data_IF_107492050962
#
_entry.id   IF_107492050962
#
_cell.length_a   1.000
_cell.length_b   1.000
_cell.length_c   1.000
_cell.angle_alpha   90.00
_cell.angle_beta   90.00
_cell.angle_gamma   90.00
#
_symmetry.space_group_name_H-M   'P 1'
#
loop_
_entity.id
_entity.type
_entity.pdbx_description
1 polymer ?
#
# COMPACT_ATOMS: atom_id res chain seq x y z
N UNK A 1 6.70 21.39 9.49
CA UNK A 1 7.27 20.92 7.82
C UNK A 1 7.13 19.98 6.96
N UNK A 2 7.05 19.72 5.67
CA UNK A 2 6.70 18.44 5.09
C UNK A 2 8.28 17.40 5.46
N UNK A 3 7.26 16.18 5.67
CA UNK A 3 8.41 15.04 5.27
C UNK A 3 8.15 13.95 4.09
N UNK A 4 9.40 13.46 3.40
CA UNK A 4 9.09 12.62 2.64
C UNK A 4 9.01 11.04 3.67
N UNK A 5 8.18 10.09 2.12
CA UNK A 5 7.96 8.36 3.25
C UNK A 5 9.58 8.30 3.52
N UNK A 6 10.50 8.38 2.46
CA UNK A 6 11.82 7.81 2.83
C UNK A 6 12.72 8.34 3.76
N UNK A 7 12.30 9.46 4.34
CA UNK A 7 12.96 10.49 5.83
C UNK A 7 12.47 9.41 7.09
N UNK A 8 10.85 8.79 6.94
CA UNK A 8 10.63 8.45 7.95
C UNK A 8 10.83 6.87 8.24
N UNK A 9 11.32 6.05 7.19
CA UNK A 9 12.62 4.58 7.40
C UNK A 9 13.49 4.59 7.21
N UNK A 10 14.50 3.89 8.07
CA UNK A 10 15.59 3.35 7.29
C UNK A 10 15.51 2.47 6.14
N UNK A 11 16.66 2.65 5.37
CA UNK A 11 17.23 1.91 4.24
C UNK A 11 16.52 -0.04 4.06
N UNK A 12 16.35 -0.46 5.93
CA UNK A 12 16.55 -2.03 6.41
C UNK A 12 15.07 -2.03 6.91
N UNK A 13 14.08 -1.09 7.26
CA UNK A 13 13.00 -1.37 7.73
C UNK A 13 11.99 -1.90 7.33
N UNK A 14 11.77 -2.08 5.46
CA UNK A 14 11.37 -2.98 5.00
C UNK A 14 11.40 -4.44 4.55
N UNK A 15 12.98 -4.69 4.75
CA UNK A 15 13.19 -5.85 4.75
C UNK A 15 12.87 -6.99 5.50
N UNK A 16 12.46 -8.18 4.69
CA UNK A 16 11.96 -9.46 5.50
C UNK A 16 10.36 -9.17 6.50
N UNK A 17 9.96 -7.86 5.92
CA UNK A 17 8.32 -8.08 6.81
C UNK A 17 7.26 -8.14 6.16
N UNK A 18 6.46 -8.48 6.57
CA UNK A 18 4.73 -8.48 5.65
C UNK A 18 3.81 -7.16 5.80
N UNK A 19 3.80 -6.67 5.29
CA UNK A 19 2.88 -5.08 5.50
C UNK A 19 1.83 -5.24 4.45
N UNK A 20 0.69 -4.34 5.20
CA UNK A 20 -0.89 -4.75 5.10
C UNK A 20 -1.24 -3.08 4.39
N UNK A 21 -1.52 -2.72 3.51
CA UNK A 21 -1.93 -1.48 2.92
C UNK A 21 -3.14 -1.24 3.14
N UNK A 22 -4.16 -1.00 4.08
CA UNK A 22 -5.61 -1.05 4.45
C UNK A 22 -6.17 0.68 3.84
N UNK A 23 -6.70 0.30 2.42
CA UNK A 23 -7.39 2.14 2.15
C UNK A 23 -8.72 1.71 2.48
N UNK A 24 -9.48 3.08 3.00
CA UNK A 24 -10.42 3.20 3.72
C UNK A 24 -11.03 3.73 2.67
N UNK A 25 -12.12 3.55 2.29
CA UNK A 25 -13.45 4.91 1.86
C UNK A 25 -12.97 5.98 1.47
N UNK A 26 -13.05 6.43 0.21
CA UNK A 26 -12.77 7.88 -0.63
C UNK A 26 -11.39 8.28 -0.70
N UNK A 27 -10.38 7.43 -0.18
CA UNK A 27 -8.98 7.99 0.08
C UNK A 27 -8.85 6.70 -1.65
N UNK A 28 -7.05 7.29 -2.10
CA UNK A 28 -6.78 6.00 -3.13
C UNK A 28 -5.28 6.24 -2.60
N UNK A 29 -4.30 4.67 -2.79
CA UNK A 29 -3.16 4.20 -2.28
C UNK A 29 -2.44 4.25 -3.00
N UNK A 30 -2.46 4.88 -4.22
CA UNK A 30 -1.61 4.66 -5.61
C UNK A 30 -0.43 5.24 -5.30
N UNK A 31 -0.44 6.30 -4.56
CA UNK A 31 0.72 7.78 -4.31
C UNK A 31 1.43 6.57 -3.62
N UNK A 32 1.09 5.78 -2.52
CA UNK A 32 1.81 5.36 -1.52
C UNK A 32 2.73 3.71 -1.47
N UNK A 33 1.83 3.26 -3.61
CA UNK A 33 2.47 2.30 -3.89
C UNK A 33 3.86 2.89 -4.48
N UNK A 34 3.18 3.96 -5.02
CA UNK A 34 4.46 5.06 -6.10
C UNK A 34 5.92 5.41 -4.63
N UNK A 35 5.25 5.98 -3.84
CA UNK A 35 6.36 6.23 -2.79
C UNK A 35 7.36 5.02 -2.05
N UNK A 36 6.75 4.12 -2.29
CA UNK A 36 7.44 2.55 -1.37
C UNK A 36 8.23 1.96 -2.51
N UNK A 37 8.11 1.89 -3.91
CA UNK A 37 8.72 1.70 -5.15
C UNK A 37 9.98 2.22 -5.19
N UNK A 38 9.92 4.06 -4.91
CA UNK A 38 11.09 4.34 -4.85
C UNK A 38 11.79 3.79 -3.99
N UNK A 39 11.63 3.74 -2.72
CA UNK A 39 12.42 3.19 -1.71
C UNK A 39 12.89 1.40 -1.94
N UNK A 40 12.50 0.37 -2.86
CA UNK A 40 12.52 -0.83 -2.92
C UNK A 40 13.19 -0.96 -4.15
N UNK A 41 14.35 -1.61 -4.58
CA UNK A 41 15.39 -2.34 -5.09
C UNK A 41 14.58 -3.12 -6.61
N UNK A 42 13.79 -2.58 -7.41
CA UNK A 42 13.26 -2.92 -8.39
C UNK A 42 11.88 -3.91 -8.23
N UNK A 43 10.55 -2.93 -7.44
CA UNK A 43 9.72 -4.01 -7.62
C UNK A 43 8.51 -4.38 -8.14
N UNK A 44 7.91 -5.32 -8.12
CA UNK A 44 7.25 -5.68 -8.99
C UNK A 44 5.64 -5.20 -8.19
N UNK A 45 4.65 -5.63 -9.12
CA UNK A 45 3.08 -5.61 -8.89
C UNK A 45 2.18 -6.30 -9.75
N UNK A 46 1.68 -7.30 -8.98
CA UNK A 46 0.33 -7.74 -9.48
C UNK A 46 -0.96 -6.92 -9.48
N UNK A 47 -1.92 -6.71 -10.72
CA UNK A 47 -3.17 -6.44 -10.63
C UNK A 47 -4.52 -7.48 -10.99
N UNK A 48 -5.41 -7.34 -10.55
CA UNK A 48 -6.17 -8.10 -10.64
C UNK A 48 -7.25 -7.12 -11.55
N UNK A 49 -6.76 -6.03 -12.24
CA UNK A 49 -7.41 -5.42 -13.51
C UNK A 49 -6.39 -5.75 -14.96
N UNK A 50 -7.18 -6.08 -15.74
CA UNK A 50 -6.66 -6.09 -16.97
C UNK A 50 -6.27 -4.77 -17.37
N UNK A 51 -4.86 -4.25 -17.12
CA UNK A 51 -3.93 -3.25 -17.98
C UNK A 51 -3.32 -3.63 -19.12
N UNK A 52 -3.71 -2.78 -20.39
CA UNK A 52 -2.73 -2.89 -21.20
C UNK A 52 -1.34 -3.79 -21.28
N UNK A 53 -1.05 -4.85 -21.27
CA UNK A 53 0.63 -4.88 -20.76
C UNK A 53 1.45 -4.22 -20.98
N UNK A 54 2.32 -4.45 -20.33
CA UNK A 54 3.98 -3.54 -20.66
C UNK A 54 3.66 -1.75 -20.59
N UNK A 55 3.13 -1.51 -19.47
CA UNK A 55 3.23 -0.29 -18.64
C UNK A 55 4.80 -0.15 -17.76
N UNK A 56 5.09 0.19 -17.22
CA UNK A 56 5.98 0.53 -16.65
C UNK A 56 5.23 2.07 -15.57
N UNK A 57 4.67 1.54 -14.68
CA UNK A 57 3.93 2.69 -13.64
C UNK A 57 5.11 3.12 -13.01
N UNK A 58 5.63 4.21 -12.95
CA UNK A 58 7.06 4.56 -11.53
C UNK A 58 8.02 3.88 -12.02
N UNK A 59 8.43 2.69 -12.66
CA UNK A 59 9.84 2.19 -12.63
C UNK A 59 9.29 0.75 -12.09
N UNK A 60 8.11 0.29 -11.68
CA UNK A 60 7.64 -1.14 -11.50
C UNK A 60 7.21 -1.72 -12.40
N UNK A 61 7.71 -3.38 -12.78
CA UNK A 61 6.79 -4.36 -13.31
C UNK A 61 5.70 -4.62 -12.96
N UNK A 62 4.85 -4.09 -14.25
CA UNK A 62 2.98 -4.82 -13.92
C UNK A 62 3.27 -5.73 -14.83
N UNK A 63 2.32 -6.61 -13.59
CA UNK A 63 1.74 -8.09 -14.29
C UNK A 63 -0.01 -8.02 -13.78
N UNK A 64 -0.44 -8.56 -14.99
CA UNK A 64 -1.55 -8.76 -14.48
C UNK A 64 -2.76 -10.02 -15.42
N UNK A 65 -1.49 -11.18 -15.24
CA UNK A 65 -2.08 -12.43 -16.01
C UNK A 65 -2.81 -13.13 -15.13
N UNK A 66 -4.67 -13.83 -15.30
CA UNK A 66 -5.15 -14.50 -14.68
C UNK A 66 -5.11 -16.04 -14.45
N UNK A 67 -3.45 -16.88 -14.38
CA UNK A 67 -3.74 -18.01 -14.46
C UNK A 67 -2.44 -18.49 -13.54
N UNK A 68 -2.50 -19.48 -12.77
CA UNK A 68 -2.15 -19.76 -11.73
C UNK A 68 -1.66 -18.86 -10.65
N UNK A 69 -1.35 -19.90 -9.73
CA UNK A 69 -0.54 -19.53 -8.51
C UNK A 69 0.76 -18.58 -8.28
N UNK A 70 0.78 -18.03 -10.01
CA UNK A 70 2.00 -17.49 -10.57
C UNK A 70 2.20 -16.00 -9.66
N UNK A 71 1.12 -15.34 -9.28
CA UNK A 71 0.98 -13.79 -8.39
C UNK A 71 1.32 -13.52 -6.87
N UNK A 72 1.83 -15.00 -6.61
CA UNK A 72 2.38 -15.30 -4.96
C UNK A 72 3.53 -14.44 -4.78
N UNK A 73 4.20 -14.01 -4.96
CA UNK A 73 5.95 -13.51 -4.76
C UNK A 73 5.98 -12.30 -5.58
N UNK A 74 4.91 -11.59 -6.09
CA UNK A 74 5.65 -10.14 -6.12
C UNK A 74 5.53 -9.35 -5.34
N UNK A 75 6.38 -8.43 -5.38
CA UNK A 75 6.66 -7.73 -4.31
C UNK A 75 4.99 -6.74 -3.77
N UNK A 76 4.27 -6.50 -4.50
CA UNK A 76 2.65 -5.59 -4.59
C UNK A 76 1.66 -6.78 -5.01
N UNK A 77 1.17 -6.94 -4.01
CA UNK A 77 -0.39 -7.55 -4.35
C UNK A 77 -1.08 -6.72 -4.18
N UNK A 78 -1.99 -6.40 -5.24
CA UNK A 78 -2.73 -5.60 -5.53
C UNK A 78 -4.24 -5.98 -5.41
N UNK A 79 -5.62 -5.46 -4.72
CA UNK A 79 -6.43 -6.24 -4.51
C UNK A 79 -6.42 -7.39 -3.72
N UNK A 80 -5.50 -7.39 -2.39
CA UNK A 80 -5.78 -8.70 -1.55
C UNK A 80 -6.82 -9.49 -1.54
N UNK A 81 -7.74 -8.80 -1.31
CA UNK A 81 -9.05 -9.59 -1.20
C UNK A 81 -9.59 -10.38 -2.28
N UNK A 82 -9.74 -10.09 -3.32
CA UNK A 82 -9.80 -10.73 -4.91
C UNK A 82 -8.95 -11.84 -4.88
N UNK A 83 -7.67 -11.85 -4.65
CA UNK A 83 -7.02 -12.87 -4.49
C UNK A 83 -6.98 -13.79 -3.69
N UNK A 84 -7.65 -13.83 -2.47
CA UNK A 84 -8.01 -14.67 -1.56
C UNK A 84 -9.21 -15.14 -1.69
N UNK A 85 -10.41 -14.26 -2.05
CA UNK A 85 -11.58 -14.61 -1.65
C UNK A 85 -12.46 -15.58 -3.81
N UNK A 86 -11.89 -14.99 -4.62
CA UNK A 86 -12.13 -15.37 -5.72
C UNK A 86 -11.19 -16.29 -6.57
N UNK A 87 -9.75 -15.77 -6.47
CA UNK A 87 -8.74 -16.55 -6.71
C UNK A 87 -8.73 -17.75 -6.00
N UNK A 88 -8.60 -17.84 -4.63
CA UNK A 88 -8.09 -18.86 -3.54
C UNK A 88 -6.81 -19.15 -3.71
N UNK A 89 -5.93 -17.50 -3.63
CA UNK A 89 -4.63 -17.76 -3.28
C UNK A 89 -3.87 -17.19 -2.26
N UNK A 90 -3.34 -17.80 -1.37
CA UNK A 90 -2.63 -17.48 -0.30
C UNK A 90 -1.62 -15.97 -0.88
N UNK A 91 -1.97 -14.99 -0.06
CA UNK A 91 -0.86 -13.68 -0.55
C UNK A 91 0.34 -14.15 0.31
N UNK A 92 1.62 -14.14 -0.24
CA UNK A 92 3.19 -14.00 0.21
C UNK A 92 3.53 -12.83 0.05
N UNK A 93 3.15 -11.82 -1.31
CA UNK A 93 3.90 -10.67 -1.40
C UNK A 93 4.40 -9.79 0.24
N UNK A 94 4.99 -9.47 -0.31
CA UNK A 94 5.73 -8.28 1.04
C UNK A 94 4.58 -7.05 1.04
N UNK A 95 4.11 -6.30 0.39
CA UNK A 95 3.09 -5.93 0.55
C UNK A 95 2.11 -6.23 -0.29
N UNK A 96 1.05 -6.26 0.80
CA UNK A 96 -0.74 -6.80 0.47
C UNK A 96 -1.53 -5.51 0.26
N UNK A 97 -2.22 -5.13 -0.74
CA UNK A 97 -3.35 -4.17 -0.60
C UNK A 97 -4.05 -4.63 -0.60
N UNK A 98 -5.10 -4.34 0.35
CA UNK A 98 -6.76 -4.67 0.61
C UNK A 98 -7.23 -2.87 0.18
N UNK A 99 -8.29 -2.95 -1.21
CA UNK A 99 -8.96 -1.86 -1.78
C UNK A 99 -9.97 -1.57 -0.88
N UNK A 100 -10.94 -0.42 -1.26
CA UNK A 100 -12.41 -0.40 -0.59
C UNK A 100 -13.10 -1.03 0.40
N UNK A 101 -12.04 -0.88 1.27
CA UNK A 101 -12.64 -1.31 3.00
C UNK A 101 -12.83 -2.78 2.95
N UNK A 102 -11.90 -3.65 2.06
CA UNK A 102 -12.36 -5.14 1.96
C UNK A 102 -11.32 -5.55 3.05
N UNK A 103 -10.66 -4.69 3.71
CA UNK A 103 -9.52 -5.85 5.47
C UNK A 103 -10.50 -5.98 5.73
N UNK A 104 -10.25 -7.21 6.94
CA UNK A 104 -11.05 -6.91 7.84
C UNK A 104 -9.79 -7.21 9.19
N UNK A 105 -10.04 -6.55 10.50
CA UNK A 105 -9.35 -6.44 11.56
C UNK A 105 -8.62 -7.79 11.81
N UNK A 106 -8.99 -9.51 11.24
CA UNK A 106 -8.37 -10.36 11.26
C UNK A 106 -7.33 -10.45 10.54
N UNK A 107 -7.58 -10.31 9.15
CA UNK A 107 -6.53 -9.93 8.10
C UNK A 107 -5.42 -9.83 9.08
N UNK A 108 -5.38 -8.49 9.56
CA UNK A 108 -4.22 -7.67 10.10
C UNK A 108 -3.14 -8.30 11.15
N UNK A 109 -3.95 -9.62 11.57
CA UNK A 109 -2.91 -11.14 12.53
C UNK A 109 -1.88 -11.63 10.98
N UNK A 110 -1.67 -11.17 10.11
CA UNK A 110 -1.37 -12.02 9.49
C UNK A 110 -0.10 -11.10 8.55
N UNK A 111 0.51 -10.19 9.27
CA UNK A 111 1.11 -8.93 8.92
C UNK A 111 1.90 -8.65 10.19
N UNK A 112 3.08 -7.93 9.86
CA UNK A 112 3.70 -7.40 10.90
C UNK A 112 3.45 -5.87 11.12
N UNK A 113 3.74 -4.93 9.79
CA UNK A 113 3.06 -3.62 9.87
C UNK A 113 1.51 -3.58 9.33
N UNK A 114 0.83 -2.28 9.77
CA UNK A 114 -0.59 -2.03 9.03
C UNK A 114 -0.68 -0.34 8.68
N UNK A 115 -0.55 -0.62 6.89
CA UNK A 115 0.25 0.74 6.93
C UNK A 115 -2.00 1.22 6.62
N UNK A 116 -3.36 1.82 7.64
CA UNK A 116 -4.00 2.20 7.43
C UNK A 116 -3.92 3.57 6.92
N UNK A 117 -4.85 4.24 5.75
CA UNK A 117 -4.88 4.73 4.96
C UNK A 117 -6.10 5.64 5.09
N UNK A 118 -6.89 6.80 5.66
CA UNK A 118 -7.91 7.13 5.93
C UNK A 118 -8.79 8.55 5.44
N UNK A 119 -9.66 8.79 5.04
CA UNK A 119 -9.82 10.04 4.61
C UNK A 119 -9.25 11.15 5.96
N UNK A 120 -9.62 12.43 6.40
CA UNK A 120 -9.71 13.15 7.46
C UNK A 120 -10.78 12.85 7.70
N UNK A 121 -10.94 12.85 9.47
CA UNK A 121 -12.20 12.92 10.46
C UNK A 121 -12.99 13.98 9.76
N UNK A 122 -12.63 15.42 9.22
CA UNK A 122 -13.00 16.82 8.83
C UNK A 122 -13.88 16.56 7.67
N UNK A 123 -13.89 15.32 7.02
CA UNK A 123 -13.99 14.78 5.75
C UNK A 123 -13.13 15.94 4.55
N UNK A 124 -13.93 16.35 3.53
CA UNK A 124 -12.53 17.37 2.80
C UNK A 124 -11.70 18.68 3.23
N UNK A 125 -10.77 18.50 2.78
CA UNK A 125 -9.42 19.73 2.96
C UNK A 125 -8.68 19.82 1.99
N UNK A 126 -8.23 21.46 1.75
CA UNK A 126 -7.61 21.37 0.59
C UNK A 126 -6.34 21.30 0.96
N UNK A 127 -5.99 21.38 2.26
CA UNK A 127 -4.60 21.64 2.61
C UNK A 127 -4.33 19.87 2.61
N UNK A 128 -4.87 18.90 3.04
CA UNK A 128 -4.43 17.36 2.93
C UNK A 128 -5.59 16.87 2.34
N UNK A 129 -5.12 15.54 2.19
CA UNK A 129 -6.09 14.70 0.90
C UNK A 129 -6.21 13.65 2.26
N UNK A 130 -5.43 13.40 2.62
CA UNK A 130 -5.82 12.26 4.02
C UNK A 130 -5.03 11.84 5.24
N UNK A 131 -4.99 11.14 5.75
CA UNK A 131 -4.29 10.65 6.93
C UNK A 131 -3.65 9.14 6.57
N UNK A 132 -2.40 8.89 7.40
CA UNK A 132 -2.01 7.69 7.05
C UNK A 132 -0.96 7.12 8.67
N UNK A 133 -1.83 6.20 9.29
CA UNK A 133 -1.33 5.48 10.30
C UNK A 133 -0.45 4.37 10.58
N UNK A 134 0.69 4.27 10.80
CA UNK A 134 1.33 3.20 10.43
C UNK A 134 1.77 2.48 11.93
N UNK A 135 1.30 1.04 11.85
CA UNK A 135 0.94 0.59 13.64
C UNK A 135 1.12 -0.89 13.27
N UNK A 136 1.57 -1.57 14.28
CA UNK A 136 1.63 -2.93 14.59
C UNK A 136 0.44 -3.56 15.36
N UNK A 137 -0.14 -4.52 15.65
CA UNK A 137 -1.25 -5.09 16.74
C UNK A 137 -0.94 -4.90 17.78
N UNK A 138 -0.11 -4.45 18.56
CA UNK A 138 0.21 -3.41 19.83
C UNK A 138 0.26 -2.10 20.08
N UNK A 139 0.69 -1.36 19.09
CA UNK A 139 1.11 0.06 18.81
C UNK A 139 0.69 0.45 17.74
N UNK A 140 0.42 1.97 18.00
CA UNK A 140 0.25 3.17 16.78
C UNK A 140 1.58 3.59 16.71
N UNK A 141 2.61 3.18 15.70
CA UNK A 141 4.39 4.26 15.54
C UNK A 141 3.67 5.44 15.57
N UNK A 142 3.32 5.68 14.42
CA UNK A 142 3.01 7.31 13.84
C UNK A 142 1.77 7.24 13.06
N UNK A 143 1.48 8.62 13.07
CA UNK A 143 0.38 9.02 12.70
C UNK A 143 0.85 10.63 11.60
N UNK A 144 0.57 10.77 10.74
CA UNK A 144 0.32 11.60 9.69
C UNK A 144 -0.58 11.98 8.93
N UNK A 145 -0.58 13.40 8.37
CA UNK A 145 -1.65 13.91 7.27
C UNK A 145 -0.49 14.04 6.15
N UNK A 146 -1.11 13.90 4.76
CA UNK A 146 -0.37 13.54 4.10
C UNK A 146 -1.21 14.50 2.61
N UNK A 147 -0.40 15.44 1.72
CA UNK A 147 -0.54 15.71 0.20
C UNK A 147 -0.17 15.22 -0.37
N UNK A 148 -1.04 14.43 -1.51
CA UNK A 148 -0.43 13.63 -2.74
C UNK A 148 -0.66 14.86 -3.90
N UNK A 149 0.03 14.56 -4.55
CA UNK A 149 0.68 15.28 -6.18
C UNK A 149 0.85 13.88 -7.23
N UNK A 150 1.12 15.03 -8.11
CA UNK A 150 1.69 13.69 -9.20
C UNK A 150 2.89 12.96 -9.14
N UNK A 151 3.44 13.64 -8.72
CA UNK A 151 5.03 13.39 -8.82
C UNK A 151 5.57 13.13 -7.54
N UNK A 152 5.30 13.61 -5.94
CA UNK A 152 5.50 13.40 -4.86
C UNK A 152 4.20 13.16 -3.82
N UNK A 153 4.49 12.84 -2.69
CA UNK A 153 3.59 12.92 -1.30
C UNK A 153 4.43 13.85 -0.39
N UNK A 154 3.41 14.87 0.06
CA UNK A 154 4.38 15.51 1.54
C UNK A 154 3.66 14.95 2.53
N UNK A 155 4.55 14.42 3.59
CA UNK A 155 3.74 14.13 4.99
C UNK A 155 3.64 14.94 6.08
N UNK A 156 2.77 15.37 6.97
CA UNK A 156 3.07 16.39 7.71
C UNK A 156 2.96 15.42 9.20
N UNK A 157 3.75 15.58 10.04
CA UNK A 157 3.14 15.41 11.83
C UNK A 157 2.15 16.01 12.23
N UNK A 158 1.46 15.68 13.66
CA UNK A 158 0.46 16.46 14.16
C UNK A 158 1.13 17.35 15.45
#
# INVERSE_FOLDING_TARGET
MAIELKDLFSNNFFNDRKILIDEKNTVNVDFLIRDLSCLLNNPSIFLYNELPENKSFYGINIKSEYKGDIYSNETFLDHTFIAKNLFNVTPNSQFSIYRDNTCTKYDWYNYDFIFLVEPLASGLCVKFDGMITIKNRHKEFIKLKYKSYTSKTEYFEF
#
